data_IF_236248766564
#
_entry.id   IF_236248766564
#
_cell.length_a   1.000
_cell.length_b   1.000
_cell.length_c   1.000
_cell.angle_alpha   90.00
_cell.angle_beta   90.00
_cell.angle_gamma   90.00
#
_symmetry.space_group_name_H-M   'P 1'
#
loop_
_entity.id
_entity.type
_entity.pdbx_description
1 polymer ?
#
# COMPACT_ATOMS: atom_id res chain seq x y z
N UNK A 1 -14.91 -6.28 7.82
CA UNK A 1 -14.20 -7.05 6.47
C UNK A 1 -15.13 -8.34 6.59
N UNK A 2 -15.30 -8.17 5.15
CA UNK A 2 -16.06 -9.71 4.83
C UNK A 2 -14.84 -10.94 4.55
N UNK A 3 -15.17 -12.46 4.88
CA UNK A 3 -14.67 -13.10 4.62
C UNK A 3 -15.29 -13.50 2.94
N UNK A 4 -14.57 -14.01 2.05
CA UNK A 4 -15.10 -13.84 0.29
C UNK A 4 -14.32 -15.32 0.15
N UNK A 5 -15.48 -16.19 -0.92
CA UNK A 5 -14.79 -17.41 -1.52
C UNK A 5 -14.21 -16.33 -2.43
N UNK A 6 -13.03 -16.95 -2.79
CA UNK A 6 -12.27 -16.95 -4.15
C UNK A 6 -11.75 -17.89 -5.02
N UNK A 7 -12.19 -18.03 -5.91
CA UNK A 7 -12.14 -18.95 -6.61
C UNK A 7 -10.95 -18.72 -7.89
N UNK A 8 -10.23 -19.87 -8.50
CA UNK A 8 -9.26 -19.52 -9.84
C UNK A 8 -10.49 -19.36 -10.76
N UNK A 9 -9.97 -17.91 -11.61
CA UNK A 9 -10.83 -17.86 -12.30
C UNK A 9 -11.03 -18.72 -13.89
N UNK A 10 -9.99 -19.70 -14.40
CA UNK A 10 -10.43 -20.72 -15.22
C UNK A 10 -11.65 -21.57 -15.01
N UNK A 11 -12.10 -21.88 -13.87
CA UNK A 11 -12.68 -23.02 -13.61
C UNK A 11 -14.49 -22.67 -13.32
N UNK A 12 -15.74 -23.25 -13.85
CA UNK A 12 -17.02 -22.92 -13.57
C UNK A 12 -16.86 -22.66 -12.48
N UNK A 13 -17.21 -20.86 -11.78
CA UNK A 13 -17.21 -20.22 -11.09
C UNK A 13 -18.69 -20.58 -10.08
N UNK A 14 -18.62 -20.89 -9.11
CA UNK A 14 -19.99 -21.26 -8.17
C UNK A 14 -20.75 -20.29 -7.92
N UNK A 15 -21.65 -20.26 -7.79
CA UNK A 15 -22.92 -18.64 -7.66
C UNK A 15 -23.47 -18.81 -6.29
N UNK A 16 -23.29 -19.54 -5.60
CA UNK A 16 -23.49 -20.23 -4.12
C UNK A 16 -23.03 -20.85 -3.57
N UNK A 17 -23.43 -21.20 -2.31
CA UNK A 17 -22.69 -22.20 -1.38
C UNK A 17 -22.99 -23.14 -1.92
N UNK A 18 -23.95 -23.49 -2.11
CA UNK A 18 -24.29 -25.20 -2.77
C UNK A 18 -23.15 -25.69 -3.77
N UNK A 19 -23.19 -24.64 -4.71
CA UNK A 19 -22.03 -24.98 -6.27
C UNK A 19 -20.65 -25.29 -5.17
N UNK A 20 -20.45 -24.70 -3.69
CA UNK A 20 -18.80 -25.42 -3.36
C UNK A 20 -18.76 -26.75 -3.29
N UNK A 21 -19.73 -27.49 -3.10
CA UNK A 21 -19.51 -28.92 -2.62
C UNK A 21 -18.77 -30.05 -3.48
N UNK A 22 -18.46 -29.55 -4.89
CA UNK A 22 -17.65 -30.18 -5.87
C UNK A 22 -16.83 -29.54 -5.96
N UNK A 23 -16.54 -28.50 -4.77
CA UNK A 23 -14.42 -27.46 -5.17
C UNK A 23 -13.64 -28.51 -4.23
N UNK A 24 -12.75 -28.21 -4.50
CA UNK A 24 -11.17 -28.27 -4.20
C UNK A 24 -11.19 -26.99 -3.02
N UNK A 25 -12.27 -26.70 -2.00
CA UNK A 25 -11.96 -25.74 -0.83
C UNK A 25 -11.47 -26.07 0.32
N UNK A 26 -10.12 -25.19 0.42
CA UNK A 26 -9.29 -24.96 1.61
C UNK A 26 -9.25 -24.38 2.52
N UNK A 27 -9.43 -23.96 3.76
CA UNK A 27 -8.88 -22.87 4.55
C UNK A 27 -8.10 -23.26 5.90
N UNK A 28 -7.11 -22.06 6.66
CA UNK A 28 -6.39 -22.10 7.69
C UNK A 28 -7.12 -23.41 9.03
N UNK A 29 -6.72 -23.75 10.02
CA UNK A 29 -6.93 -24.63 10.83
C UNK A 29 -7.35 -23.13 11.82
N UNK A 30 -8.38 -22.99 12.56
CA UNK A 30 -8.87 -22.16 13.51
C UNK A 30 -8.84 -21.12 13.45
N UNK A 31 -9.01 -20.67 11.99
CA UNK A 31 -9.68 -19.16 11.28
C UNK A 31 -10.36 -19.01 10.99
N UNK A 32 -11.04 -16.92 10.71
CA UNK A 32 -11.67 -16.77 10.51
C UNK A 32 -12.54 -17.30 9.34
N UNK A 33 -12.12 -17.53 8.50
CA UNK A 33 -12.82 -18.36 7.24
C UNK A 33 -13.33 -19.36 7.80
N UNK A 34 -12.72 -20.71 8.30
CA UNK A 34 -13.17 -21.96 9.03
C UNK A 34 -14.43 -21.60 9.98
N UNK A 35 -14.43 -20.50 10.82
CA UNK A 35 -15.58 -19.95 11.64
C UNK A 35 -16.67 -19.85 10.66
N UNK A 36 -16.52 -18.76 9.50
CA UNK A 36 -17.73 -18.31 8.47
C UNK A 36 -18.16 -19.66 7.86
N UNK A 37 -16.72 -20.26 7.24
CA UNK A 37 -17.63 -21.85 6.56
C UNK A 37 -18.83 -22.56 7.54
N UNK A 38 -18.02 -22.95 8.77
CA UNK A 38 -19.19 -23.65 9.84
C UNK A 38 -20.35 -23.07 9.99
N UNK A 39 -20.65 -21.43 10.45
CA UNK A 39 -21.62 -21.05 10.13
C UNK A 39 -22.55 -20.92 8.60
N UNK A 40 -21.84 -21.79 7.67
CA UNK A 40 -22.63 -21.70 6.35
C UNK A 40 -22.74 -22.79 6.44
N UNK A 41 -22.32 -23.39 6.71
CA UNK A 41 -22.76 -25.35 6.74
C UNK A 41 -23.98 -25.42 7.62
N UNK A 42 -24.12 -24.52 8.80
CA UNK A 42 -25.32 -24.72 9.40
C UNK A 42 -26.82 -24.52 8.54
N UNK A 43 -26.51 -23.72 7.24
CA UNK A 43 -27.52 -22.99 6.18
C UNK A 43 -27.40 -24.35 5.11
N UNK A 44 -26.25 -25.10 4.85
CA UNK A 44 -25.98 -25.70 3.82
C UNK A 44 -25.50 -26.67 3.50
N UNK A 45 -26.28 -27.96 4.17
CA UNK A 45 -25.02 -28.91 4.92
C UNK A 45 -24.53 -30.24 3.99
N UNK A 46 -24.57 -29.55 2.45
CA UNK A 46 -23.96 -30.02 1.76
C UNK A 46 -22.28 -29.44 1.85
N UNK A 47 -22.37 -28.28 2.21
CA UNK A 47 -21.08 -27.80 1.91
C UNK A 47 -19.61 -28.49 2.81
N UNK A 48 -18.87 -28.66 2.10
CA UNK A 48 -17.39 -29.09 2.41
C UNK A 48 -16.36 -28.89 2.34
N UNK A 49 -15.42 -28.72 3.06
CA UNK A 49 -14.16 -28.18 2.80
C UNK A 49 -12.89 -28.70 3.68
N UNK A 50 -11.55 -28.31 3.22
CA UNK A 50 -10.74 -29.22 3.76
C UNK A 50 -10.20 -27.82 4.44
N UNK A 51 -9.64 -28.30 5.67
CA UNK A 51 -9.07 -27.49 7.35
C UNK A 51 -7.46 -27.55 7.18
N UNK A 52 -6.72 -27.01 6.70
CA UNK A 52 -4.76 -27.03 6.85
C UNK A 52 -4.33 -26.92 7.67
N UNK A 53 -4.00 -27.61 8.92
CA UNK A 53 -2.97 -26.77 10.01
C UNK A 53 -1.21 -26.17 9.23
N UNK A 54 -1.32 -25.57 10.20
CA UNK A 54 -0.19 -24.74 9.86
C UNK A 54 -0.03 -23.94 8.33
N UNK A 55 -0.85 -24.22 7.74
CA UNK A 55 -1.45 -23.24 5.96
C UNK A 55 -1.69 -21.52 6.38
N UNK A 56 -1.03 -20.60 6.18
CA UNK A 56 -1.68 -19.49 5.68
C UNK A 56 -2.36 -19.13 4.67
N UNK A 57 -3.19 -18.30 4.79
CA UNK A 57 -4.01 -17.77 3.63
C UNK A 57 -3.43 -17.02 2.28
N UNK A 58 -2.35 -16.52 2.46
CA UNK A 58 -1.45 -16.68 1.39
C UNK A 58 -1.03 -17.18 0.71
N UNK A 59 -0.69 -18.79 1.29
CA UNK A 59 0.06 -19.89 0.71
C UNK A 59 -1.59 -20.32 -0.26
N UNK A 60 -2.44 -20.54 0.40
CA UNK A 60 -3.75 -20.91 0.05
C UNK A 60 -3.87 -20.77 -1.28
N UNK A 61 -4.19 -19.10 -1.36
CA UNK A 61 -4.57 -18.07 -2.48
C UNK A 61 -3.85 -18.41 -3.66
N UNK A 62 -2.07 -18.77 -3.45
CA UNK A 62 -1.18 -18.93 -4.35
C UNK A 62 -1.20 -20.27 -5.02
N UNK A 63 -1.75 -20.75 -4.61
CA UNK A 63 -2.43 -22.48 -4.33
C UNK A 63 -3.66 -22.39 -5.46
N UNK A 64 -4.80 -21.65 -5.56
CA UNK A 64 -5.58 -21.38 -5.99
C UNK A 64 -5.16 -20.30 -7.46
N UNK A 65 -4.45 -19.47 -7.20
CA UNK A 65 -3.75 -19.20 -8.68
C UNK A 65 -2.97 -20.56 -9.82
N UNK A 66 -2.24 -21.05 -8.81
CA UNK A 66 -1.79 -22.40 -9.81
C UNK A 66 -2.77 -23.32 -10.22
N UNK A 67 -3.86 -23.45 -9.63
CA UNK A 67 -4.99 -24.67 -10.03
C UNK A 67 -4.88 -25.68 -9.08
N UNK A 68 -4.05 -25.36 -8.34
CA UNK A 68 -3.80 -26.51 -7.49
C UNK A 68 -5.03 -26.81 -6.56
N UNK A 69 -5.84 -25.83 -5.96
CA UNK A 69 -7.14 -25.76 -4.74
C UNK A 69 -8.09 -25.01 -6.35
N UNK A 70 -9.67 -25.27 -5.77
CA UNK A 70 -10.19 -24.70 -6.86
C UNK A 70 -10.62 -23.39 -5.74
N UNK A 71 -10.89 -23.11 -5.16
CA UNK A 71 -11.34 -22.33 -4.64
C UNK A 71 -10.91 -22.47 -2.88
N UNK A 72 -10.53 -21.00 -2.33
CA UNK A 72 -10.06 -20.81 -0.50
C UNK A 72 -10.84 -19.53 -0.05
N UNK A 73 -10.94 -19.26 1.21
CA UNK A 73 -11.66 -18.04 2.07
C UNK A 73 -10.54 -17.31 2.04
N UNK A 74 -11.06 -16.03 1.64
CA UNK A 74 -10.07 -15.16 2.13
C UNK A 74 -10.98 -13.42 2.76
N UNK A 75 -10.17 -12.94 3.46
CA UNK A 75 -10.72 -11.49 3.45
C UNK A 75 -10.32 -10.60 2.27
N UNK A 76 -11.23 -9.42 2.22
CA UNK A 76 -10.81 -8.43 1.59
C UNK A 76 -9.55 -7.56 1.45
N UNK A 77 -8.82 -7.48 2.50
CA UNK A 77 -7.62 -7.11 2.80
C UNK A 77 -6.54 -8.00 2.17
N UNK A 78 -6.62 -9.43 2.57
CA UNK A 78 -5.68 -10.49 2.01
C UNK A 78 -5.58 -11.10 0.71
N UNK A 79 -6.65 -10.59 -0.25
CA UNK A 79 -7.48 -11.04 -1.24
C UNK A 79 -6.64 -9.59 -2.38
N UNK A 80 -6.65 -8.13 -1.99
CA UNK A 80 -6.49 -6.94 -1.91
C UNK A 80 -4.52 -6.92 -2.02
N UNK A 81 -3.68 -7.62 -1.22
CA UNK A 81 -2.53 -7.86 -1.34
C UNK A 81 -2.12 -9.17 -2.27
N UNK A 82 -3.16 -10.21 -2.52
CA UNK A 82 -2.57 -11.39 -3.68
C UNK A 82 -2.83 -11.22 -4.72
N UNK A 83 -3.56 -10.61 -4.74
CA UNK A 83 -3.98 -9.67 -6.18
C UNK A 83 -2.81 -9.23 -7.13
N UNK A 84 -2.29 -8.54 -6.36
CA UNK A 84 -0.82 -8.03 -7.31
C UNK A 84 0.03 -8.85 -7.83
N UNK A 85 -0.03 -10.11 -6.84
CA UNK A 85 0.71 -11.48 -7.68
C UNK A 85 0.50 -12.66 -7.93
N UNK A 86 -0.77 -12.37 -8.14
CA UNK A 86 -1.64 -13.80 -8.45
C UNK A 86 -3.19 -13.47 -9.12
N UNK A 87 -2.49 -13.12 -10.63
CA UNK A 87 -3.87 -12.81 -11.87
C UNK A 87 -4.87 -13.60 -11.88
N UNK A 88 -5.12 -15.18 -11.05
CA UNK A 88 -6.36 -15.82 -11.73
C UNK A 88 -6.86 -16.13 -10.46
N UNK A 89 -7.24 -15.04 -9.33
CA UNK A 89 -7.91 -14.71 -8.32
C UNK A 89 -9.06 -14.13 -8.89
N UNK A 90 -10.29 -14.84 -8.58
CA UNK A 90 -11.45 -14.14 -8.56
C UNK A 90 -12.19 -13.95 -6.93
N UNK A 91 -12.79 -13.42 -6.54
CA UNK A 91 -14.06 -12.92 -5.37
C UNK A 91 -14.97 -13.83 -6.16
N UNK A 92 -15.96 -14.01 -5.30
CA UNK A 92 -17.19 -14.53 -6.13
C UNK A 92 -18.21 -14.56 -5.09
N UNK A 93 -18.21 -14.36 -4.19
CA UNK A 93 -19.51 -13.69 -2.80
C UNK A 93 -19.00 -13.96 -1.83
N UNK A 94 -19.52 -13.15 -0.70
CA UNK A 94 -19.19 -13.26 0.48
C UNK A 94 -19.64 -14.34 1.86
N UNK A 95 -18.73 -15.17 2.33
CA UNK A 95 -19.28 -16.22 2.96
C UNK A 95 -19.51 -15.73 4.53
N UNK A 96 -20.58 -15.22 4.66
CA UNK A 96 -21.36 -14.71 6.11
C UNK A 96 -21.53 -13.32 6.09
N UNK A 97 -21.91 -12.93 7.03
CA UNK A 97 -21.88 -11.23 7.01
C UNK A 97 -20.84 -10.89 7.77
N UNK A 98 -20.41 -9.40 7.22
CA UNK A 98 -19.02 -8.63 7.70
C UNK A 98 -18.90 -8.65 8.94
N UNK A 99 -17.32 -9.30 9.46
CA UNK A 99 -16.99 -9.51 10.35
C UNK A 99 -16.54 -7.92 11.11
N UNK A 100 -15.95 -7.81 12.53
CA UNK A 100 -15.30 -6.79 12.95
C UNK A 100 -13.74 -7.34 13.52
N UNK A 101 -12.66 -6.50 13.27
CA UNK A 101 -11.01 -6.95 13.21
C UNK A 101 -11.28 -6.59 15.11
N UNK A 102 -10.64 -7.25 16.06
CA UNK A 102 -10.87 -7.38 17.41
C UNK A 102 -9.06 -8.11 18.20
N UNK A 103 -8.60 -7.98 19.31
CA UNK A 103 -7.60 -8.39 19.59
C UNK A 103 -8.36 -9.12 20.79
N UNK A 104 -8.07 -10.45 20.71
CA UNK A 104 -8.24 -11.62 21.83
C UNK A 104 -6.93 -11.49 22.80
N UNK A 105 -7.90 -11.90 24.16
CA UNK A 105 -7.47 -12.21 25.05
C UNK A 105 -7.77 -13.14 26.09
N UNK A 106 -6.97 -13.86 26.60
CA UNK A 106 -7.19 -15.13 27.30
C UNK A 106 -8.41 -14.80 27.92
N UNK A 107 -9.07 -15.97 28.63
CA UNK A 107 -10.78 -15.85 29.12
C UNK A 107 -10.53 -15.35 30.65
N UNK A 108 -8.97 -15.50 31.00
CA UNK A 108 -9.15 -15.52 32.69
C UNK A 108 -8.36 -13.55 32.09
N UNK A 109 -7.69 -13.02 31.50
CA UNK A 109 -7.22 -12.22 31.38
C UNK A 109 -7.65 -11.09 32.35
N UNK A 110 -6.81 -9.91 32.92
CA UNK A 110 -7.46 -9.57 34.66
C UNK A 110 -7.98 -8.06 33.82
N UNK A 111 -9.26 -8.07 34.50
CA UNK A 111 -10.41 -6.43 34.03
C UNK A 111 -9.59 -5.31 33.72
N UNK A 112 -8.46 -5.10 34.86
CA UNK A 112 -7.63 -3.47 34.38
C UNK A 112 -6.99 -3.78 32.99
N UNK A 113 -6.42 -5.32 32.73
CA UNK A 113 -5.83 -4.80 30.83
C UNK A 113 -6.92 -4.62 29.52
N UNK A 114 -7.89 -5.21 30.35
CA UNK A 114 -8.89 -4.93 29.24
C UNK A 114 -9.61 -3.77 29.19
N UNK A 115 -9.59 -3.19 30.30
CA UNK A 115 -9.85 -1.49 29.77
C UNK A 115 -8.82 -0.70 29.69
N UNK A 116 -7.03 -1.28 29.58
CA UNK A 116 -6.29 -0.12 29.47
C UNK A 116 -5.95 -0.50 27.77
N UNK A 117 -6.65 -1.63 27.14
CA UNK A 117 -6.93 -1.99 25.41
C UNK A 117 -8.16 -1.42 24.78
N UNK A 118 -9.19 -1.22 25.78
CA UNK A 118 -10.33 -0.69 25.22
C UNK A 118 -10.00 1.07 25.51
N UNK A 119 -9.80 1.57 26.32
CA UNK A 119 -9.23 3.19 26.23
C UNK A 119 -7.75 3.23 25.40
N UNK A 120 -7.04 2.46 25.15
CA UNK A 120 -6.09 2.46 23.93
C UNK A 120 -6.59 2.78 22.65
N UNK A 121 -7.54 1.82 21.96
CA UNK A 121 -8.45 1.62 21.11
C UNK A 121 -9.04 3.03 21.06
N UNK A 122 -10.00 3.59 22.10
CA UNK A 122 -10.68 4.65 22.05
C UNK A 122 -9.95 5.89 21.39
N UNK A 123 -8.79 5.86 22.23
CA UNK A 123 -7.66 7.00 22.10
C UNK A 123 -7.37 7.07 20.37
N UNK A 124 -6.86 5.64 20.37
CA UNK A 124 -6.36 5.89 18.98
C UNK A 124 -7.21 6.01 17.86
N UNK A 125 -8.28 5.59 17.85
CA UNK A 125 -9.71 5.62 16.87
C UNK A 125 -9.76 7.18 17.03
N UNK A 126 -10.10 7.93 18.43
CA UNK A 126 -10.41 8.90 18.03
C UNK A 126 -9.57 10.23 17.69
N UNK A 127 -7.83 10.09 17.79
CA UNK A 127 -6.96 10.58 17.31
C UNK A 127 -6.58 10.51 15.70
N UNK A 128 -7.26 9.26 14.98
CA UNK A 128 -7.25 9.21 13.70
C UNK A 128 -5.78 8.10 13.46
N UNK A 129 -5.15 7.90 14.73
CA UNK A 129 -3.96 7.07 14.97
C UNK A 129 -4.12 5.50 14.12
N UNK A 130 -5.33 5.18 14.19
CA UNK A 130 -5.78 3.77 14.17
C UNK A 130 -5.69 3.53 12.30
N UNK A 131 -6.62 4.73 11.89
CA UNK A 131 -6.91 4.98 10.28
C UNK A 131 -5.32 5.30 9.56
N UNK A 132 -4.33 6.04 10.21
CA UNK A 132 -3.17 6.40 9.75
C UNK A 132 -2.73 4.55 9.70
N UNK A 133 -2.41 4.25 10.72
CA UNK A 133 -1.96 2.43 10.75
C UNK A 133 -2.52 1.81 9.39
N UNK A 134 -3.99 1.50 9.54
CA UNK A 134 -4.31 1.14 8.81
C UNK A 134 -4.26 1.72 7.04
N UNK A 135 -3.98 2.33 7.37
CA UNK A 135 -3.92 3.42 5.43
C UNK A 135 -2.25 3.40 4.99
N UNK A 136 -1.14 2.91 6.12
CA UNK A 136 0.01 2.74 6.16
C UNK A 136 0.27 1.79 5.30
N UNK A 137 -0.60 0.41 5.84
CA UNK A 137 -0.27 -0.83 5.54
C UNK A 137 -1.80 -1.51 4.55
N UNK A 138 -2.09 -1.20 4.40
CA UNK A 138 -3.44 -1.03 3.44
C UNK A 138 -4.23 -0.58 2.81
N UNK A 139 -3.51 0.82 2.65
CA UNK A 139 -4.80 1.82 1.87
C UNK A 139 -4.01 1.97 0.43
N UNK A 140 -3.29 1.30 0.07
CA UNK A 140 -2.89 0.73 -1.35
C UNK A 140 -3.02 -0.31 -1.92
N UNK A 141 -3.42 -1.41 -1.29
CA UNK A 141 -3.97 -2.50 -1.60
C UNK A 141 -4.59 -2.44 -2.51
N UNK A 142 -4.73 -3.22 -3.89
CA UNK A 142 -5.74 -3.12 -4.70
C UNK A 142 -5.90 -1.62 -5.83
N UNK A 143 -4.79 -1.04 -5.55
CA UNK A 143 -4.84 0.16 -6.53
C UNK A 143 -4.04 0.07 -7.57
N UNK A 144 -3.54 -1.17 -7.73
CA UNK A 144 -3.27 -1.71 -9.11
C UNK A 144 -4.25 -2.83 -9.87
N UNK A 145 -4.59 -2.49 -11.26
CA UNK A 145 -5.45 -3.79 -11.53
C UNK A 145 -4.97 -4.76 -12.08
N UNK A 146 -5.01 -5.92 -12.07
CA UNK A 146 -4.40 -7.27 -12.70
C UNK A 146 -3.15 -7.14 -13.67
N UNK A 147 -3.52 -6.69 -14.34
CA UNK A 147 -3.03 -6.87 -15.91
C UNK A 147 -1.49 -5.76 -15.51
N UNK A 148 -1.73 -4.85 -14.86
CA UNK A 148 -0.22 -3.63 -14.20
C UNK A 148 0.58 -4.72 -13.67
N UNK A 149 -0.09 -5.55 -12.87
CA UNK A 149 0.53 -6.23 -11.25
C UNK A 149 1.36 -7.20 -12.29
N UNK A 150 0.86 -8.04 -13.33
CA UNK A 150 1.43 -9.23 -13.70
C UNK A 150 2.51 -8.47 -14.30
N UNK A 151 2.20 -7.50 -15.32
CA UNK A 151 2.57 -6.64 -16.10
C UNK A 151 4.64 -6.63 -15.45
N UNK A 152 4.18 -5.62 -13.93
CA UNK A 152 5.21 -5.29 -13.33
C UNK A 152 5.91 -6.68 -13.11
N UNK A 153 5.38 -7.39 -12.38
CA UNK A 153 6.30 -8.70 -11.90
C UNK A 153 7.45 -9.32 -13.04
N UNK A 154 6.83 -9.28 -14.43
CA UNK A 154 7.53 -9.67 -15.58
C UNK A 154 8.81 -8.67 -15.82
N UNK A 155 8.69 -7.63 -15.31
CA UNK A 155 9.31 -6.63 -16.07
C UNK A 155 10.71 -6.28 -14.42
N UNK A 156 9.86 -6.82 -13.38
CA UNK A 156 10.75 -6.83 -12.25
C UNK A 156 11.73 -7.58 -12.29
N UNK A 157 10.84 -9.43 -12.93
CA UNK A 157 12.52 -10.25 -13.20
C UNK A 157 13.12 -9.92 -14.82
N UNK A 158 12.82 -9.65 -15.46
CA UNK A 158 13.61 -9.40 -16.99
C UNK A 158 14.19 -8.03 -17.25
N UNK A 159 14.17 -6.97 -16.80
CA UNK A 159 14.28 -5.64 -16.37
C UNK A 159 15.12 -5.02 -15.54
N UNK A 160 14.65 -4.93 -14.28
CA UNK A 160 14.74 -4.40 -13.03
C UNK A 160 16.33 -4.62 -12.45
N UNK A 161 16.70 -5.98 -13.22
CA UNK A 161 18.26 -6.48 -12.81
C UNK A 161 19.35 -5.56 -13.18
N UNK A 162 19.29 -5.08 -14.75
CA UNK A 162 19.80 -4.31 -15.30
C UNK A 162 20.26 -3.26 -14.58
N UNK A 163 19.31 -2.45 -14.42
CA UNK A 163 19.57 -0.97 -13.72
C UNK A 163 19.40 -0.81 -11.92
N UNK A 164 19.33 -2.10 -11.08
CA UNK A 164 19.74 -2.53 -9.64
C UNK A 164 20.93 -1.61 -9.25
N UNK A 165 21.77 -1.81 -9.59
CA UNK A 165 23.21 -0.71 -9.10
C UNK A 165 22.85 0.33 -8.95
N UNK A 166 22.22 0.88 -10.35
CA UNK A 166 21.99 2.34 -10.15
C UNK A 166 21.05 2.82 -9.46
N UNK A 167 20.02 1.99 -8.89
CA UNK A 167 19.40 2.25 -7.93
C UNK A 167 19.67 2.27 -6.67
N UNK A 168 20.12 1.27 -6.12
CA UNK A 168 21.19 0.99 -5.22
C UNK A 168 22.49 2.32 -4.92
N UNK A 169 22.95 2.99 -5.93
CA UNK A 169 24.01 3.59 -5.59
C UNK A 169 22.93 5.26 -5.90
N UNK A 170 21.85 5.46 -6.24
CA UNK A 170 21.28 6.44 -5.81
C UNK A 170 20.38 6.44 -4.60
N UNK A 171 20.07 5.34 -4.04
CA UNK A 171 19.62 5.43 -2.81
C UNK A 171 20.67 5.76 -1.61
N UNK A 172 21.50 5.15 -1.88
CA UNK A 172 23.16 4.93 -1.01
C UNK A 172 22.90 6.84 -0.59
N UNK A 173 23.07 7.31 -1.67
CA UNK A 173 23.55 8.89 -1.89
C UNK A 173 22.55 9.59 -1.14
N UNK A 174 21.37 9.64 -1.04
CA UNK A 174 20.11 10.60 -0.10
C UNK A 174 19.37 9.76 1.12
N UNK A 175 20.08 8.62 1.14
CA UNK A 175 19.85 7.60 2.92
C UNK A 175 18.06 7.03 2.19
N UNK A 176 17.95 6.77 1.28
CA UNK A 176 16.85 5.93 0.92
C UNK A 176 16.30 4.31 0.70
N UNK A 177 15.50 3.95 0.72
CA UNK A 177 15.76 2.55 -0.16
C UNK A 177 15.62 2.03 -1.29
N UNK A 178 16.49 1.81 -2.25
CA UNK A 178 16.69 1.62 -3.68
C UNK A 178 14.85 1.10 -4.14
N UNK A 179 14.63 -0.11 -3.45
CA UNK A 179 13.56 -0.28 -3.84
C UNK A 179 12.41 0.95 -4.07
N UNK A 180 12.17 2.05 -3.29
CA UNK A 180 11.24 2.81 -3.58
C UNK A 180 11.75 3.82 -4.78
N UNK A 181 12.87 3.86 -4.95
CA UNK A 181 13.20 4.72 -6.21
C UNK A 181 13.13 3.88 -7.53
N UNK A 182 13.04 2.42 -7.21
CA UNK A 182 13.23 1.87 -8.67
C UNK A 182 11.58 1.65 -8.80
N UNK A 183 10.81 1.96 -7.94
CA UNK A 183 9.28 2.20 -8.03
C UNK A 183 8.64 2.88 -8.56
N UNK A 184 9.32 4.43 -8.18
CA UNK A 184 8.96 5.71 -8.77
C UNK A 184 9.54 5.26 -10.09
N UNK A 185 10.44 5.28 -10.36
CA UNK A 185 11.43 4.97 -11.82
C UNK A 185 10.48 4.55 -12.96
N UNK A 186 9.89 2.57 -12.12
CA UNK A 186 8.70 1.77 -12.93
C UNK A 186 7.35 2.97 -13.33
N UNK A 187 6.96 3.63 -12.08
CA UNK A 187 5.47 4.34 -12.66
C UNK A 187 5.79 5.70 -13.55
N UNK A 188 6.70 5.87 -13.53
CA UNK A 188 7.50 6.84 -14.55
C UNK A 188 7.27 6.41 -16.19
N UNK A 189 8.12 5.56 -16.09
CA UNK A 189 9.31 4.81 -17.49
C UNK A 189 9.03 3.45 -17.67
N UNK A 190 8.64 2.56 -16.53
CA UNK A 190 8.57 1.33 -16.48
C UNK A 190 9.99 0.60 -16.75
N UNK A 191 10.83 1.67 -16.38
CA UNK A 191 12.20 1.49 -16.85
C UNK A 191 13.02 1.50 -17.95
N UNK A 192 12.11 2.33 -18.73
CA UNK A 192 12.40 2.69 -20.12
C UNK A 192 13.61 3.65 -19.91
N UNK A 193 14.94 4.25 -20.20
CA UNK A 193 15.69 5.08 -20.38
C UNK A 193 15.27 5.88 -21.42
N UNK A 194 14.25 5.44 -22.71
CA UNK A 194 14.32 6.05 -23.45
C UNK A 194 12.74 6.95 -23.52
N UNK A 195 11.75 6.57 -22.40
CA UNK A 195 11.02 7.14 -22.91
C UNK A 195 10.78 8.82 -22.62
N UNK A 196 9.31 9.27 -23.13
CA UNK A 196 9.41 10.49 -23.62
C UNK A 196 8.18 10.73 -23.91
N UNK A 197 7.62 11.69 -23.34
CA UNK A 197 6.29 12.23 -23.27
C UNK A 197 6.01 13.56 -24.32
N UNK A 198 4.44 13.63 -24.02
CA UNK A 198 4.13 14.73 -25.09
C UNK A 198 4.03 15.73 -24.42
N UNK A 199 4.56 15.89 -23.46
CA UNK A 199 5.18 17.32 -22.42
C UNK A 199 6.39 17.28 -22.77
N UNK A 200 7.16 16.69 -23.72
CA UNK A 200 8.61 16.77 -23.21
C UNK A 200 9.55 16.56 -22.26
N UNK A 201 9.03 15.55 -21.05
CA UNK A 201 9.72 15.23 -20.17
C UNK A 201 9.88 13.56 -20.70
N UNK A 202 10.97 13.39 -20.15
CA UNK A 202 12.16 12.35 -20.79
C UNK A 202 12.89 11.12 -19.76
N UNK A 203 13.30 10.18 -19.79
CA UNK A 203 14.00 9.39 -19.68
C UNK A 203 13.80 8.52 -18.44
N UNK A 204 14.73 7.59 -17.55
CA UNK A 204 13.83 6.80 -16.59
C UNK A 204 12.98 7.48 -15.32
N UNK A 205 13.59 8.57 -15.35
CA UNK A 205 12.82 8.85 -14.21
C UNK A 205 11.77 10.40 -14.50
N UNK A 206 11.07 10.44 -15.91
CA UNK A 206 10.77 11.34 -16.34
C UNK A 206 11.33 12.78 -15.67
N UNK A 207 12.46 13.01 -16.13
CA UNK A 207 12.48 14.99 -16.04
C UNK A 207 12.00 16.00 -16.75
N UNK A 208 11.29 17.11 -16.15
CA UNK A 208 11.99 17.66 -16.84
C UNK A 208 12.74 18.18 -17.45
N UNK A 209 12.60 19.40 -18.37
CA UNK A 209 14.55 19.90 -18.55
C UNK A 209 14.66 21.30 -17.41
N UNK A 210 13.51 21.90 -17.29
CA UNK A 210 14.09 22.87 -15.86
C UNK A 210 14.49 21.51 -14.50
N UNK A 211 14.30 20.65 -14.80
CA UNK A 211 14.63 19.66 -13.06
C UNK A 211 16.19 19.04 -13.67
N UNK A 212 16.42 18.55 -15.18
CA UNK A 212 17.09 18.30 -15.08
C UNK A 212 18.28 18.92 -15.19
N UNK A 213 17.86 19.97 -15.60
CA UNK A 213 19.29 21.35 -15.94
C UNK A 213 19.62 21.97 -14.05
N UNK A 214 18.71 21.94 -13.39
CA UNK A 214 18.67 22.22 -11.67
C UNK A 214 19.45 21.01 -11.26
N UNK A 215 18.79 19.76 -11.69
CA UNK A 215 20.14 18.70 -11.35
C UNK A 215 21.63 18.33 -12.06
N UNK A 216 21.66 19.78 -12.90
CA UNK A 216 23.09 19.33 -13.73
C UNK A 216 23.01 18.26 -14.43
N UNK A 217 21.92 17.40 -15.03
CA UNK A 217 22.06 16.74 -16.35
C UNK A 217 22.24 16.97 -17.46
N UNK A 218 23.64 16.19 -18.01
CA UNK A 218 23.82 16.41 -19.30
C UNK A 218 22.85 15.69 -20.41
N UNK A 219 22.40 14.22 -19.96
CA UNK A 219 21.49 13.15 -21.02
C UNK A 219 20.31 12.62 -20.19
N UNK A 220 19.31 13.39 -20.42
CA UNK A 220 18.01 12.86 -19.78
C UNK A 220 17.79 11.22 -20.27
N UNK A 221 18.55 11.16 -21.24
CA UNK A 221 18.22 9.48 -21.69
C UNK A 221 19.17 8.59 -21.49
N UNK A 222 20.30 9.22 -20.32
CA UNK A 222 21.34 8.33 -19.63
C UNK A 222 20.53 7.46 -18.58
N UNK A 223 20.68 6.39 -18.42
CA UNK A 223 19.78 6.27 -17.34
C UNK A 223 20.31 6.10 -16.00
N UNK A 224 21.97 6.01 -15.84
CA UNK A 224 22.87 6.79 -15.03
C UNK A 224 22.26 7.57 -13.94
N UNK A 225 22.52 9.27 -15.13
CA UNK A 225 22.25 10.65 -15.20
C UNK A 225 20.63 10.40 -14.75
N UNK A 226 19.74 9.49 -15.30
CA UNK A 226 18.13 10.25 -15.32
C UNK A 226 17.93 9.77 -13.98
N UNK A 227 18.15 8.46 -13.11
CA UNK A 227 18.07 7.82 -11.96
C UNK A 227 19.02 8.82 -10.55
N UNK A 228 20.31 8.93 -10.93
CA UNK A 228 20.84 10.25 -9.70
C UNK A 228 20.21 11.18 -9.56
N UNK A 229 19.71 12.08 -10.69
CA UNK A 229 18.69 13.41 -10.80
C UNK A 229 17.56 13.00 -10.45
N UNK A 230 16.61 12.40 -10.39
CA UNK A 230 15.28 11.95 -9.77
C UNK A 230 15.50 11.52 -8.44
N UNK A 231 16.71 11.15 -7.99
CA UNK A 231 16.90 10.44 -6.73
C UNK A 231 17.25 11.96 -5.76
N UNK A 232 18.12 12.92 -6.11
CA UNK A 232 18.10 14.11 -5.43
C UNK A 232 17.56 15.25 -5.85
N UNK A 233 16.51 15.20 -6.91
CA UNK A 233 15.04 15.66 -7.17
C UNK A 233 13.84 15.61 -5.76
N UNK A 234 13.94 14.21 -5.37
CA UNK A 234 13.07 13.86 -4.14
C UNK A 234 13.69 13.71 -3.07
N UNK A 235 15.17 14.02 -2.97
CA UNK A 235 15.48 14.40 -1.78
C UNK A 235 15.61 15.84 -1.43
N UNK A 236 15.59 16.47 -2.70
CA UNK A 236 15.37 18.31 -2.27
C UNK A 236 13.86 18.82 -2.16
N UNK A 237 12.93 17.57 -2.68
CA UNK A 237 11.64 17.93 -1.95
C UNK A 237 10.79 17.36 -0.98
N UNK A 238 11.90 16.23 -0.45
CA UNK A 238 11.62 15.99 1.29
C UNK A 238 12.74 17.42 2.02
N UNK A 239 13.79 17.60 2.14
CA UNK A 239 13.95 18.78 2.42
C UNK A 239 13.24 20.44 2.24
N UNK A 240 12.57 20.31 1.46
CA UNK A 240 11.49 21.60 1.68
C UNK A 240 10.29 21.07 2.19
N UNK A 241 10.03 20.17 2.42
CA UNK A 241 8.64 19.99 3.65
C UNK A 241 8.90 20.68 4.92
N UNK A 242 8.04 20.94 5.53
CA UNK A 242 8.13 21.02 7.04
C UNK A 242 8.83 19.82 7.85
N UNK A 243 9.88 20.72 8.80
CA UNK A 243 10.11 19.25 9.58
C UNK A 243 9.72 18.53 10.85
N UNK A 244 8.19 19.27 10.86
CA UNK A 244 7.20 18.72 11.94
C UNK A 244 6.58 17.37 10.97
N UNK A 245 6.73 16.86 10.01
CA UNK A 245 6.47 16.09 9.03
C UNK A 245 7.06 15.05 9.22
N UNK A 246 6.69 13.64 9.97
CA UNK A 246 7.38 12.62 10.24
C UNK A 246 7.06 11.98 9.16
N UNK A 247 8.14 10.73 9.01
CA UNK A 247 8.22 9.45 7.85
C UNK A 247 7.23 8.72 8.82
N UNK A 248 6.50 7.63 7.54
CA UNK A 248 6.44 7.57 6.27
C UNK A 248 5.95 8.92 5.15
N UNK A 249 5.00 9.94 6.01
CA UNK A 249 4.17 10.93 5.69
C UNK A 249 4.92 11.83 4.74
N UNK A 250 6.00 11.92 5.55
CA UNK A 250 7.03 13.18 4.02
C UNK A 250 7.52 12.83 2.84
N UNK A 251 7.98 11.40 2.98
CA UNK A 251 7.82 10.32 1.37
C UNK A 251 7.13 10.18 0.64
N UNK A 252 5.82 10.47 1.28
CA UNK A 252 4.00 10.02 0.45
C UNK A 252 4.23 11.29 -0.40
N UNK A 253 4.13 12.19 0.77
CA UNK A 253 4.20 14.05 0.50
C UNK A 253 4.86 14.05 -0.59
N UNK A 254 6.67 14.39 -0.13
CA UNK A 254 7.04 14.32 -1.29
C UNK A 254 7.21 13.55 -3.01
N UNK A 255 6.50 12.63 -2.63
CA UNK A 255 6.39 11.71 -4.03
C UNK A 255 4.71 13.32 -4.70
N UNK A 256 4.16 13.28 -4.01
CA UNK A 256 3.23 13.89 -4.25
C UNK A 256 3.37 15.50 -5.06
N UNK A 257 4.43 15.77 -4.50
CA UNK A 257 5.16 17.12 -5.16
C UNK A 257 6.20 16.91 -6.29
N UNK A 258 6.21 15.64 -5.93
CA UNK A 258 7.28 15.13 -7.24
C UNK A 258 7.02 15.54 -8.40
N UNK A 259 5.08 14.96 -8.82
CA UNK A 259 4.55 14.87 -9.87
C UNK A 259 3.74 15.94 -10.19
N UNK A 260 3.00 16.55 -8.91
CA UNK A 260 2.52 18.08 -9.39
C UNK A 260 3.12 19.38 -8.62
N UNK A 261 4.15 19.34 -8.29
CA UNK A 261 4.68 20.42 -7.65
C UNK A 261 4.66 20.49 -6.41
N UNK A 262 5.43 21.41 -5.59
CA UNK A 262 5.42 21.60 -4.42
C UNK A 262 4.32 22.44 -3.52
N UNK A 263 3.83 23.65 -4.97
CA UNK A 263 2.99 24.71 -4.91
C UNK A 263 1.58 24.12 -4.66
N UNK A 264 1.10 23.03 -5.25
CA UNK A 264 -0.12 22.28 -5.67
C UNK A 264 0.07 21.64 -4.59
N UNK A 265 1.02 20.88 -3.76
CA UNK A 265 0.74 20.16 -2.79
C UNK A 265 0.72 20.90 -1.23
N UNK A 266 1.19 22.51 -1.32
CA UNK A 266 0.86 23.12 -0.18
C UNK A 266 -0.30 23.33 -0.22
N UNK A 267 -1.16 23.82 -1.79
CA UNK A 267 -2.20 24.19 -1.80
C UNK A 267 -3.44 23.18 -0.83
N UNK A 268 -3.17 21.35 -1.79
CA UNK A 268 -3.98 20.24 -0.75
C UNK A 268 -3.56 20.50 0.42
N UNK A 269 -2.40 20.64 1.05
CA UNK A 269 -2.33 20.85 2.58
C UNK A 269 -3.05 22.10 3.15
N UNK A 270 -3.29 23.00 2.88
CA UNK A 270 -4.21 24.37 3.38
C UNK A 270 -6.03 23.70 3.23
N UNK A 271 -6.15 23.34 1.96
CA UNK A 271 -7.63 22.56 2.02
C UNK A 271 -7.60 21.60 3.36
N UNK A 272 -7.13 20.97 3.87
CA UNK A 272 -6.81 20.05 4.46
C UNK A 272 -7.04 20.23 6.03
N UNK A 273 -6.18 21.78 5.98
CA UNK A 273 -6.07 22.00 7.24
C UNK A 273 -7.44 23.09 7.26
N UNK A 274 -8.21 23.49 6.45
CA UNK A 274 -9.79 24.18 6.38
C UNK A 274 -10.78 23.08 7.05
N UNK A 275 -10.41 21.75 6.52
CA UNK A 275 -11.51 20.79 7.06
C UNK A 275 -11.14 20.41 8.14
N UNK A 276 -9.79 20.78 8.96
CA UNK A 276 -9.89 20.38 10.42
C UNK A 276 -8.96 19.14 10.30
N UNK A 277 -8.45 18.89 9.59
CA UNK A 277 -7.93 17.70 9.22
C UNK A 277 -5.70 18.18 9.47
N UNK A 278 -5.71 16.59 9.34
CA UNK A 278 -3.90 17.07 9.62
C UNK A 278 -3.60 17.19 8.33
N UNK A 279 -2.60 18.31 7.91
CA UNK A 279 -2.02 18.61 6.75
C UNK A 279 -0.81 17.87 6.55
N UNK A 280 -0.27 17.38 7.38
CA UNK A 280 0.72 16.84 8.06
C UNK A 280 1.03 14.92 7.62
N UNK A 281 -0.20 14.66 6.95
CA UNK A 281 -1.13 12.97 7.27
C UNK A 281 -1.14 13.13 5.71
N UNK A 282 -0.31 11.89 5.07
CA UNK A 282 -0.66 11.66 3.26
C UNK A 282 -2.12 11.24 3.05
N UNK A 283 -2.33 10.48 4.15
CA UNK A 283 -3.96 9.66 4.33
C UNK A 283 -5.13 10.77 4.26
N UNK A 284 -4.66 12.26 4.64
CA UNK A 284 -5.82 13.00 4.64
C UNK A 284 -5.39 13.81 3.62
N UNK A 285 -4.36 14.25 3.76
CA UNK A 285 -3.99 15.22 2.37
C UNK A 285 -4.66 14.80 0.76
N UNK A 286 -4.29 13.04 0.59
CA UNK A 286 -4.52 12.84 -0.54
C UNK A 286 -6.54 12.53 -0.66
N UNK A 287 -7.24 12.91 0.22
CA UNK A 287 -8.74 12.87 -0.09
C UNK A 287 -9.04 14.39 -0.45
N UNK A 288 -8.12 15.40 -0.40
CA UNK A 288 -8.38 17.19 -0.81
C UNK A 288 -7.72 17.42 -1.95
N UNK A 289 -6.16 16.24 -2.58
CA UNK A 289 -5.92 16.94 -3.57
C UNK A 289 -6.57 16.77 -4.92
N UNK A 290 -7.59 15.61 -4.78
CA UNK A 290 -9.03 15.90 -5.71
C UNK A 290 -9.35 16.76 -6.52
N UNK A 291 -9.31 17.70 -5.22
CA UNK A 291 -10.25 19.21 -5.15
C UNK A 291 -9.53 20.27 -5.67
N UNK A 292 -7.97 19.94 -5.61
CA UNK A 292 -7.17 20.78 -6.69
C UNK A 292 -7.96 21.59 -8.34
N UNK A 293 -8.63 20.34 -8.84
CA UNK A 293 -9.31 20.61 -10.34
C UNK A 293 -10.19 21.14 -10.12
N UNK A 294 -11.15 21.55 -8.85
CA UNK A 294 -12.65 22.27 -8.84
C UNK A 294 -12.51 23.81 -8.22
N UNK A 295 -13.56 24.17 -9.45
CA UNK A 295 -13.70 25.65 -9.51
C UNK A 295 -13.44 26.52 -8.25
N UNK A 296 -14.61 25.39 -7.21
CA UNK A 296 -15.22 26.12 -6.20
C UNK A 296 -13.63 25.82 -5.07
N UNK A 297 -12.82 25.13 -5.59
CA UNK A 297 -11.92 25.29 -4.16
C UNK A 297 -10.48 26.22 -4.85
N UNK A 298 -10.25 25.64 -5.96
CA UNK A 298 -9.16 26.01 -6.33
C UNK A 298 -8.86 27.51 -6.73
N UNK A 299 -10.35 28.49 -7.26
CA UNK A 299 -10.07 29.58 -6.72
C UNK A 299 -9.62 30.31 -5.71
N UNK A 300 -9.61 29.66 -4.54
CA UNK A 300 -8.82 29.91 -3.33
C UNK A 300 -7.89 30.28 -3.18
N UNK A 301 -7.03 29.46 -3.90
CA UNK A 301 -5.66 28.81 -3.59
C UNK A 301 -4.85 29.66 -4.53
N UNK A 302 -3.56 29.70 -4.00
CA UNK A 302 -2.69 30.18 -4.37
C UNK A 302 -1.83 30.28 -5.97
N UNK A 303 -2.28 28.49 -6.38
CA UNK A 303 -1.31 27.96 -7.38
C UNK A 303 -2.34 27.71 -8.45
N UNK A 304 -3.83 27.78 -7.82
CA UNK A 304 -5.16 27.54 -8.55
C UNK A 304 -5.30 26.34 -9.07
N UNK A 305 -5.79 25.90 -10.96
CA UNK A 305 -5.78 24.33 -11.05
C UNK A 305 -5.11 23.48 -11.05
N UNK A 306 -4.70 22.52 -10.40
CA UNK A 306 -4.34 21.26 -10.62
C UNK A 306 -5.18 20.01 -11.04
N UNK A 307 -3.78 19.04 -11.71
CA UNK A 307 -4.98 17.26 -11.63
C UNK A 307 -4.13 16.51 -10.20
N UNK A 308 -4.85 17.14 -9.00
CA UNK A 308 -4.23 16.54 -7.87
C UNK A 308 -4.24 14.99 -7.82
N UNK A 309 -5.95 14.63 -8.46
CA UNK A 309 -5.98 12.81 -8.70
C UNK A 309 -5.30 12.44 -9.33
N UNK A 310 -4.76 12.76 -9.85
CA UNK A 310 -2.89 12.23 -10.97
C UNK A 310 -2.33 11.65 -10.04
N UNK A 311 -1.83 12.96 -9.27
CA UNK A 311 -0.79 12.92 -7.95
C UNK A 311 -1.38 11.61 -7.13
N UNK A 312 -2.09 11.83 -6.54
CA UNK A 312 -2.77 10.30 -5.38
C UNK A 312 -2.72 8.99 -6.24
N UNK A 313 -2.68 8.99 -7.40
CA UNK A 313 -2.79 7.88 -8.11
C UNK A 313 -1.41 6.81 -8.15
N UNK A 314 -0.34 7.85 -9.06
CA UNK A 314 0.55 7.91 -8.60
C UNK A 314 1.61 7.35 -7.45
N UNK A 315 1.13 7.96 -6.42
CA UNK A 315 1.68 7.89 -5.08
C UNK A 315 1.26 6.36 -4.83
N UNK A 316 -0.15 6.26 -4.32
CA UNK A 316 -0.42 5.24 -4.67
C UNK A 316 0.03 3.94 -5.38
N UNK A 317 0.07 3.81 -6.27
CA UNK A 317 0.77 3.21 -7.56
C UNK A 317 2.48 3.08 -7.32
N UNK A 318 3.44 4.08 -6.76
CA UNK A 318 4.26 3.85 -6.10
C UNK A 318 4.64 3.07 -5.20
N UNK A 319 3.27 3.40 -3.78
CA UNK A 319 3.65 2.21 -2.73
C UNK A 319 3.38 0.89 -3.05
N UNK A 320 2.59 0.68 -4.24
CA UNK A 320 1.73 -0.91 -4.71
C UNK A 320 3.45 -1.37 -5.04
N UNK A 321 3.95 -1.10 -5.90
CA UNK A 321 5.39 -1.08 -7.07
C UNK A 321 6.35 -1.12 -5.32
N UNK A 322 6.42 -0.67 -4.40
CA UNK A 322 7.31 -0.74 -3.18
C UNK A 322 7.01 -1.89 -2.31
N UNK A 323 5.93 -2.04 -2.34
CA UNK A 323 5.94 -2.91 -1.27
C UNK A 323 5.79 -4.45 -2.59
N UNK A 324 5.19 -4.72 -3.95
CA UNK A 324 5.55 -5.37 -4.27
C UNK A 324 7.51 -6.07 -4.22
N UNK A 325 7.87 -5.18 -4.57
CA UNK A 325 10.07 -4.98 -4.42
C UNK A 325 10.05 -5.31 -3.48
N UNK A 326 9.69 -5.43 -2.28
CA UNK A 326 9.76 -5.97 -0.86
C UNK A 326 9.72 -7.17 -0.67
N UNK A 327 8.74 -8.07 -1.32
CA UNK A 327 8.28 -9.15 -1.17
C UNK A 327 9.15 -10.33 -2.53
N UNK A 328 9.33 -9.15 -3.80
CA UNK A 328 10.08 -10.48 -4.41
C UNK A 328 11.43 -11.24 -4.17
N UNK A 329 12.25 -9.95 -3.49
CA UNK A 329 13.35 -10.35 -2.86
C UNK A 329 13.69 -11.48 -2.31
N UNK A 330 14.45 -12.39 -2.44
CA UNK A 330 15.23 -13.26 -1.62
C UNK A 330 15.35 -13.27 -0.32
N UNK A 331 14.91 -13.68 0.48
CA UNK A 331 14.86 -13.58 2.14
C UNK A 331 13.92 -12.66 2.70
N UNK A 332 13.28 -12.33 1.94
CA UNK A 332 12.15 -11.20 2.82
C UNK A 332 11.60 -11.43 3.81
N UNK A 333 12.04 -11.53 4.83
CA UNK A 333 10.78 -11.87 6.04
C UNK A 333 9.94 -10.28 6.25
N UNK A 334 8.88 -10.79 6.69
CA UNK A 334 7.73 -9.89 6.65
C UNK A 334 8.52 -8.87 7.22
N UNK A 335 7.80 -7.33 7.20
CA UNK A 335 8.61 -6.46 7.73
C UNK A 335 8.40 -6.46 8.81
N UNK A 336 9.08 -6.46 9.99
CA UNK A 336 8.59 -6.19 11.22
C UNK A 336 8.09 -4.51 11.35
N UNK A 337 7.42 -3.90 11.99
CA UNK A 337 7.51 -2.65 12.30
C UNK A 337 8.48 -2.45 12.88
N UNK A 338 9.25 -0.87 12.39
CA UNK A 338 10.16 -0.67 12.50
C UNK A 338 10.71 -0.73 14.36
N UNK A 339 11.80 -1.32 14.21
CA UNK A 339 12.24 -1.81 16.13
C UNK A 339 13.14 -0.93 16.83
N UNK A 340 12.91 0.37 15.76
CA UNK A 340 12.99 1.61 16.47
C UNK A 340 12.09 2.49 16.54
N UNK A 341 11.10 2.39 17.50
CA UNK A 341 10.63 3.65 18.17
C UNK A 341 11.27 3.40 19.33
N UNK A 342 12.09 4.04 19.77
CA UNK A 342 12.43 4.52 21.14
C UNK A 342 11.48 4.85 21.71
N UNK A 343 10.60 4.06 22.32
CA UNK A 343 9.88 4.46 23.70
C UNK A 343 10.83 4.64 24.47
N UNK A 344 11.67 5.72 24.71
CA UNK A 344 12.12 6.64 25.97
C UNK A 344 10.51 7.06 26.68
N UNK A 345 10.15 5.98 27.47
CA UNK A 345 9.55 5.93 28.67
C UNK A 345 9.70 7.30 29.11
N UNK A 346 8.96 8.01 29.21
CA UNK A 346 9.19 9.62 30.28
C UNK A 346 9.01 9.06 31.24
N UNK A 347 10.24 8.37 32.45
CA UNK A 347 9.55 8.94 33.54
C UNK A 347 9.98 10.36 34.18
N UNK A 348 8.83 10.49 35.08
CA UNK A 348 8.65 9.92 36.03
C UNK A 348 6.86 9.49 36.34
N UNK A 349 6.46 8.13 36.44
CA UNK A 349 5.03 7.60 37.24
C UNK A 349 5.66 6.60 38.15
N UNK A 350 6.55 6.57 38.13
CA UNK A 350 7.22 5.69 39.23
C UNK A 350 7.31 6.03 40.58
N UNK A 351 6.25 7.01 41.13
CA UNK A 351 6.52 7.47 42.39
C UNK A 351 5.02 7.59 43.33
N UNK A 352 3.70 7.07 42.45
CA UNK A 352 2.74 7.11 42.74
C UNK A 352 1.87 5.55 43.70
N UNK A 353 2.75 4.56 43.89
CA UNK A 353 2.60 3.66 44.34
C UNK A 353 3.48 3.04 45.03
N UNK A 354 3.11 3.82 46.45
CA UNK A 354 3.48 3.17 47.58
C UNK A 354 2.03 4.21 48.50
#
# INVERSE_FOLDING_TARGET
>A
MREQVICNRDIKLPKDVGDLTDKRLVVPAGSAQETALGEAHKKSPGLYWQVRRGAITKDLLREVDEGMLDCAVANELQLADARNYYSNLIAVFDIGPPSRLAWAFPSDAAPELQKEVQDFFSRIGKDGTLNRLLDRYYGHSGRLNPLDAASFIIRANKVLPDYRNLFEEAAALIGEDWRLLAALAYQESQWDPLATSFTNVRGMMMLTEETADRMKVNNRLDARESILAGAKYLALLKEQMPARIPEPDRTWLALAAYNQGIGHLEDARILTQRAGMSPDSWMEVKKWMPLLNSPGYYKTLKHGYARGGEAVILVESIRSYYAMLKRLEPGAAPESPPENVTYQLLEPLGRLLK
#
